data_IF_223479767411
#
_entry.id   IF_223479767411
#
_cell.length_a   1.000
_cell.length_b   1.000
_cell.length_c   1.000
_cell.angle_alpha   90.00
_cell.angle_beta   90.00
_cell.angle_gamma   90.00
#
_symmetry.space_group_name_H-M   'P 1'
#
loop_
_entity.id
_entity.type
_entity.pdbx_description
1 polymer ?
#
# COMPACT_ATOMS: atom_id res chain seq x y z
N UNK A 1 2.37 22.02 19.90
CA UNK A 1 2.86 21.97 18.47
C UNK A 1 2.47 20.70 17.88
N UNK A 2 1.59 21.47 16.53
CA UNK A 2 1.18 20.73 15.71
C UNK A 2 1.82 19.58 14.81
N UNK A 3 1.81 18.91 14.69
CA UNK A 3 2.21 17.72 13.41
C UNK A 3 1.96 18.11 12.03
N UNK A 4 3.00 18.72 11.44
CA UNK A 4 2.75 19.32 10.02
C UNK A 4 2.66 17.91 9.17
N UNK A 5 1.55 17.80 8.26
CA UNK A 5 1.50 16.55 7.28
C UNK A 5 0.93 15.85 7.83
N UNK A 6 0.49 15.58 8.89
CA UNK A 6 -0.18 14.37 9.71
C UNK A 6 -1.62 14.50 10.69
N UNK A 7 -2.12 14.05 10.47
CA UNK A 7 -3.55 14.33 11.59
C UNK A 7 -3.26 14.90 13.19
N UNK A 8 -3.88 15.57 13.14
CA UNK A 8 -3.48 16.01 14.59
C UNK A 8 -5.14 16.42 15.47
N UNK A 9 -5.51 15.68 16.90
CA UNK A 9 -6.51 16.18 17.47
C UNK A 9 -6.26 17.39 18.56
N UNK A 10 -6.94 18.26 17.89
CA UNK A 10 -6.90 19.91 18.15
C UNK A 10 -8.47 20.49 19.19
N UNK A 11 -7.92 21.15 20.01
CA UNK A 11 -9.30 21.28 20.74
C UNK A 11 -9.74 23.01 20.05
N UNK A 12 -10.75 22.91 19.48
CA UNK A 12 -11.57 24.36 19.02
C UNK A 12 -11.43 25.14 20.37
N UNK A 13 -10.74 26.23 20.04
CA UNK A 13 -10.37 27.49 20.81
C UNK A 13 -12.26 28.91 20.75
N UNK A 14 -12.29 29.41 19.38
CA UNK A 14 -12.95 29.93 19.08
C UNK A 14 -13.75 29.90 17.64
N UNK A 15 -15.11 30.43 17.48
CA UNK A 15 -15.53 30.58 16.24
C UNK A 15 -15.57 31.81 15.43
N UNK A 16 -15.63 31.97 14.16
CA UNK A 16 -15.63 32.96 13.44
C UNK A 16 -16.43 32.82 12.05
N UNK A 17 -16.99 33.54 11.53
CA UNK A 17 -17.44 33.68 10.64
C UNK A 17 -17.49 32.80 9.02
N UNK A 18 -16.01 32.35 9.24
CA UNK A 18 -15.29 32.03 8.09
C UNK A 18 -14.59 30.81 8.43
N UNK A 19 -14.78 30.16 9.79
CA UNK A 19 -13.90 28.88 10.64
C UNK A 19 -13.93 28.87 11.94
N UNK A 20 -13.64 27.98 12.41
CA UNK A 20 -13.30 27.55 13.67
C UNK A 20 -11.67 28.04 13.56
N UNK A 21 -10.96 28.39 14.77
CA UNK A 21 -9.49 28.17 15.48
C UNK A 21 -9.31 27.45 16.38
N UNK A 22 -8.38 26.47 16.15
CA UNK A 22 -8.13 25.14 17.34
C UNK A 22 -6.52 25.51 17.69
N UNK A 23 -6.76 24.98 18.96
CA UNK A 23 -5.15 25.17 19.62
C UNK A 23 -4.05 24.50 19.25
N UNK A 24 -2.89 25.17 18.06
CA UNK A 24 -2.06 24.64 17.80
C UNK A 24 -0.87 24.19 19.42
N UNK A 25 -1.03 25.21 20.49
CA UNK A 25 -0.30 25.35 20.93
C UNK A 25 0.87 26.46 20.97
N UNK A 26 2.38 25.57 21.13
CA UNK A 26 3.47 26.34 20.73
C UNK A 26 3.45 26.93 19.35
N UNK A 27 2.30 26.62 18.10
CA UNK A 27 2.18 27.28 16.74
C UNK A 27 1.12 28.11 16.65
N UNK A 28 0.26 28.52 17.88
CA UNK A 28 -0.62 29.58 18.07
C UNK A 28 -2.22 28.92 17.70
N UNK A 29 -2.96 29.66 17.04
CA UNK A 29 -4.47 29.38 16.80
C UNK A 29 -4.23 29.16 14.86
N UNK A 30 -4.77 27.91 14.62
CA UNK A 30 -4.68 27.20 13.80
C UNK A 30 -6.23 27.35 12.93
N UNK A 31 -6.42 27.88 11.68
CA UNK A 31 -7.93 27.99 11.26
C UNK A 31 -8.49 26.82 10.30
N UNK A 32 -9.05 25.94 10.90
CA UNK A 32 -10.06 24.95 9.77
C UNK A 32 -10.96 25.70 9.41
N UNK A 33 -10.97 26.19 7.97
CA UNK A 33 -12.14 26.93 7.04
C UNK A 33 -13.63 26.53 7.27
N UNK A 34 -14.45 27.29 7.47
CA UNK A 34 -16.15 26.95 7.46
C UNK A 34 -16.52 26.05 6.57
N UNK A 35 -16.31 25.77 5.40
CA UNK A 35 -15.95 24.68 4.11
C UNK A 35 -16.02 23.12 4.68
N UNK A 36 -14.80 23.21 5.46
CA UNK A 36 -14.44 21.82 6.17
C UNK A 36 -14.74 21.32 7.71
N UNK A 37 -15.89 21.96 8.07
CA UNK A 37 -16.50 21.72 9.26
C UNK A 37 -17.04 20.64 9.21
N UNK A 38 -17.26 19.29 9.57
CA UNK A 38 -17.77 18.32 9.64
C UNK A 38 -19.42 18.70 10.14
N UNK A 39 -20.04 18.32 9.06
CA UNK A 39 -21.44 18.42 9.36
C UNK A 39 -22.40 17.47 10.45
N UNK A 40 -21.54 16.37 10.75
CA UNK A 40 -21.82 15.33 11.92
C UNK A 40 -21.03 15.23 13.15
N UNK A 41 -20.27 16.24 13.48
CA UNK A 41 -19.59 16.09 14.94
C UNK A 41 -19.84 17.59 15.17
N UNK A 42 -19.99 17.45 16.54
CA UNK A 42 -20.19 18.47 17.77
C UNK A 42 -18.76 19.31 17.15
N UNK A 43 -18.98 20.53 17.32
CA UNK A 43 -17.53 21.85 17.04
C UNK A 43 -18.01 22.71 18.01
N UNK A 44 -18.62 22.39 19.37
CA UNK A 44 -18.37 23.62 20.10
C UNK A 44 -17.47 24.18 20.52
N UNK A 45 -17.37 25.08 21.40
CA UNK A 45 -16.06 26.20 22.22
C UNK A 45 -15.49 24.68 23.19
N UNK A 46 -14.23 24.04 22.98
CA UNK A 46 -13.64 22.98 23.88
C UNK A 46 -13.85 21.85 23.25
N UNK A 47 -14.85 21.38 22.17
CA UNK A 47 -14.64 20.17 21.77
C UNK A 47 -13.50 19.71 20.51
N UNK A 48 -12.87 18.63 20.42
CA UNK A 48 -11.91 18.25 19.82
C UNK A 48 -12.11 17.48 18.32
N UNK A 49 -11.15 18.43 17.40
CA UNK A 49 -11.40 17.71 15.97
C UNK A 49 -10.29 16.78 15.72
N UNK A 50 -10.13 15.84 15.03
CA UNK A 50 -9.21 15.64 14.04
C UNK A 50 -9.30 15.92 12.91
N UNK A 51 -8.24 16.71 12.98
CA UNK A 51 -7.59 17.67 11.41
C UNK A 51 -6.30 17.06 10.88
N UNK A 52 -6.11 17.40 9.29
CA UNK A 52 -5.03 17.04 8.78
C UNK A 52 -4.40 18.71 8.75
N UNK A 53 -3.16 18.85 9.16
CA UNK A 53 -1.89 20.03 9.28
C UNK A 53 -0.89 20.76 8.15
N UNK A 54 -1.60 21.14 7.11
CA UNK A 54 -0.52 21.37 6.45
C UNK A 54 -0.44 23.22 5.96
N UNK A 55 0.33 23.32 4.97
CA UNK A 55 0.45 24.93 4.53
C UNK A 55 -0.24 25.26 3.49
N UNK A 56 -1.54 26.34 3.34
CA UNK A 56 -1.76 26.53 2.26
C UNK A 56 -1.18 28.05 1.44
N UNK A 57 -1.55 28.39 0.45
CA UNK A 57 -1.07 29.24 -0.74
C UNK A 57 0.04 30.18 -0.40
N UNK A 58 -0.01 30.47 1.32
CA UNK A 58 0.84 31.89 1.66
C UNK A 58 1.74 31.53 2.86
N UNK A 59 1.80 30.11 2.49
CA UNK A 59 2.73 29.39 3.31
C UNK A 59 1.93 29.84 5.21
N UNK A 60 0.95 29.86 5.36
CA UNK A 60 0.45 29.26 6.99
C UNK A 60 -0.50 28.21 7.14
N UNK A 61 0.43 28.42 8.56
CA UNK A 61 -0.62 26.66 9.09
C UNK A 61 -2.22 26.91 8.69
N UNK A 62 -2.53 25.62 8.80
CA UNK A 62 -4.22 25.68 8.05
C UNK A 62 -4.37 24.51 8.24
N UNK A 63 -6.15 24.24 8.58
CA UNK A 63 -6.79 22.17 9.10
C UNK A 63 -7.02 22.33 8.02
N UNK A 64 -7.60 21.39 7.52
CA UNK A 64 -8.60 20.71 6.95
C UNK A 64 -9.31 19.46 7.43
N UNK A 65 -10.50 18.85 7.21
CA UNK A 65 -11.08 17.55 7.11
C UNK A 65 -11.38 16.61 6.17
N UNK A 66 -10.57 17.17 4.97
CA UNK A 66 -10.17 16.89 3.79
C UNK A 66 -9.30 15.52 3.71
N UNK A 67 -9.02 14.30 3.45
CA UNK A 67 -8.47 12.87 3.81
C UNK A 67 -7.38 13.53 2.06
N UNK A 68 -6.17 13.53 2.91
CA UNK A 68 -5.11 13.61 1.71
C UNK A 68 -4.84 12.65 0.93
N UNK A 69 -4.40 12.03 0.05
CA UNK A 69 -3.87 10.68 -0.43
C UNK A 69 -2.32 9.68 0.58
N UNK A 70 -1.72 10.68 1.23
CA UNK A 70 -0.67 10.40 1.78
C UNK A 70 0.10 11.42 2.76
N UNK A 71 0.39 11.14 3.81
CA UNK A 71 1.02 11.77 5.22
C UNK A 71 2.82 11.89 4.79
N UNK A 72 3.04 13.13 5.53
CA UNK A 72 4.83 13.32 5.87
C UNK A 72 5.11 12.05 6.62
N UNK A 73 6.44 11.10 5.63
CA UNK A 73 6.98 10.52 6.48
C UNK A 73 6.45 9.11 5.62
N UNK A 74 5.08 8.77 4.81
CA UNK A 74 4.24 8.28 4.11
C UNK A 74 4.91 7.92 2.79
N UNK A 75 4.92 7.08 2.01
CA UNK A 75 4.79 6.60 0.62
C UNK A 75 3.41 6.66 -0.24
N UNK A 76 3.47 7.12 -1.49
CA UNK A 76 1.97 6.85 -2.22
C UNK A 76 2.46 6.68 -3.40
N UNK A 77 1.35 6.78 -4.58
CA UNK A 77 1.20 6.78 -5.56
C UNK A 77 0.63 7.85 -6.25
N UNK A 78 0.75 8.81 -6.39
CA UNK A 78 0.16 10.42 -6.54
C UNK A 78 0.09 10.19 -7.97
N UNK A 79 -0.60 10.89 -9.22
CA UNK A 79 -1.00 11.42 -10.12
C UNK A 79 -0.35 12.66 -10.71
N UNK A 80 0.75 12.74 -11.70
CA UNK A 80 0.77 13.99 -11.68
C UNK A 80 0.00 15.04 -12.88
N UNK A 81 -0.36 16.05 -12.04
CA UNK A 81 -1.47 17.12 -12.23
C UNK A 81 -0.73 18.27 -13.05
N UNK A 82 0.37 19.00 -12.84
CA UNK A 82 1.10 20.00 -13.44
C UNK A 82 2.51 20.13 -13.41
N UNK A 83 3.09 20.22 -14.19
CA UNK A 83 4.49 20.52 -14.85
C UNK A 83 4.94 22.02 -14.55
N UNK A 84 5.70 22.57 -14.29
CA UNK A 84 5.98 24.15 -14.38
C UNK A 84 7.50 24.54 -13.84
N UNK A 85 7.64 25.84 -14.24
CA UNK A 85 9.05 26.27 -13.15
C UNK A 85 9.55 26.23 -11.78
N UNK A 86 8.20 25.52 -11.26
CA UNK A 86 8.79 25.70 -10.14
C UNK A 86 9.10 23.77 -9.44
N UNK A 87 8.42 23.05 -10.50
CA UNK A 87 8.81 21.75 -10.55
C UNK A 87 7.31 20.69 -10.75
N UNK A 88 7.56 19.37 -10.08
CA UNK A 88 6.19 18.71 -10.38
C UNK A 88 4.99 18.95 -9.62
N UNK A 89 3.72 18.65 -9.80
CA UNK A 89 2.79 19.02 -8.88
C UNK A 89 2.05 17.77 -9.11
N UNK A 90 1.70 17.21 -7.93
CA UNK A 90 1.30 15.83 -7.42
C UNK A 90 0.03 15.95 -6.91
N UNK A 91 -1.19 14.73 -7.62
CA UNK A 91 -2.43 15.01 -6.75
C UNK A 91 -2.59 15.08 -5.29
N UNK A 92 -2.54 15.31 -4.38
CA UNK A 92 -2.45 15.22 -2.80
C UNK A 92 -3.46 14.90 -2.40
N UNK A 93 -4.60 15.22 -3.08
CA UNK A 93 -6.20 14.60 -2.85
C UNK A 93 -6.34 15.92 -1.92
N UNK A 94 -5.92 16.85 -2.00
CA UNK A 94 -6.49 18.47 -1.03
C UNK A 94 -6.34 19.60 -2.01
N UNK A 95 -6.89 20.83 -1.41
CA UNK A 95 -7.15 21.90 -2.28
C UNK A 95 -6.29 21.61 -2.96
N UNK A 96 -4.64 22.41 -2.68
CA UNK A 96 -3.46 22.18 -3.01
C UNK A 96 -2.75 20.85 -2.94
N UNK A 97 -2.16 20.89 -4.75
CA UNK A 97 -0.94 20.18 -5.33
C UNK A 97 0.41 19.88 -4.25
N UNK A 98 0.60 18.80 -4.17
CA UNK A 98 2.03 18.54 -3.55
C UNK A 98 3.40 18.83 -4.58
N UNK A 99 4.09 19.79 -4.19
CA UNK A 99 5.47 19.69 -4.66
C UNK A 99 6.88 19.02 -4.85
N UNK A 100 6.92 18.50 -6.11
CA UNK A 100 7.98 17.59 -5.85
C UNK A 100 9.18 18.59 -6.83
N UNK A 101 10.11 18.99 -6.70
CA UNK A 101 11.43 19.66 -6.81
C UNK A 101 12.05 18.54 -7.71
N UNK A 102 12.64 19.40 -9.13
CA UNK A 102 13.39 18.78 -10.05
C UNK A 102 14.61 17.12 -9.55
N UNK A 103 15.16 18.15 -8.72
CA UNK A 103 15.99 17.35 -8.10
C UNK A 103 15.83 16.21 -7.04
N UNK A 104 14.30 15.92 -7.28
CA UNK A 104 13.97 14.97 -6.05
C UNK A 104 13.09 13.93 -7.50
N UNK A 105 13.24 14.50 -8.35
CA UNK A 105 12.76 13.39 -9.68
C UNK A 105 13.87 12.40 -9.67
N UNK A 106 13.81 11.16 -9.85
CA UNK A 106 14.32 9.75 -10.32
C UNK A 106 14.29 9.42 -11.47
N UNK A 107 13.04 9.78 -12.19
CA UNK A 107 13.32 9.79 -13.73
C UNK A 107 12.01 10.86 -14.55
N UNK A 108 12.69 11.09 -15.73
CA UNK A 108 11.14 12.70 -16.18
C UNK A 108 10.21 11.89 -16.29
N UNK A 109 8.85 12.20 -15.96
CA UNK A 109 7.02 12.58 -15.63
C UNK A 109 6.79 13.33 -16.42
N UNK A 110 5.33 12.62 -17.04
CA UNK A 110 4.94 13.51 -17.92
C UNK A 110 3.32 14.07 -16.65
N UNK A 111 2.74 15.06 -17.14
CA UNK A 111 1.62 15.08 -16.89
C UNK A 111 0.52 13.66 -17.31
N UNK A 112 -0.40 13.45 -16.39
CA UNK A 112 -1.04 12.22 -15.95
C UNK A 112 -0.30 11.05 -16.02
N UNK A 113 1.41 11.14 -15.68
CA UNK A 113 1.82 9.60 -15.11
C UNK A 113 1.27 9.71 -13.63
N UNK A 114 1.31 8.56 -13.12
CA UNK A 114 1.93 8.04 -11.79
C UNK A 114 2.97 7.64 -11.34
N UNK A 115 3.29 8.57 -10.02
CA UNK A 115 4.41 8.27 -9.37
C UNK A 115 4.77 7.49 -8.10
N UNK A 116 5.36 6.32 -7.61
CA UNK A 116 5.26 6.44 -6.14
C UNK A 116 6.74 7.61 -5.76
N UNK A 117 6.08 8.16 -4.42
CA UNK A 117 7.15 9.07 -3.66
C UNK A 117 6.95 8.65 -2.42
N UNK A 118 7.86 9.63 -1.61
CA UNK A 118 7.97 9.70 -0.14
C UNK A 118 7.24 11.18 -0.11
N UNK A 119 6.85 11.27 0.91
CA UNK A 119 6.37 12.78 1.29
C UNK A 119 7.18 13.28 2.68
N UNK A 120 7.86 14.22 2.63
CA UNK A 120 8.70 14.36 3.79
C UNK A 120 8.47 16.21 4.06
N UNK A 121 8.59 16.63 5.18
CA UNK A 121 9.26 17.88 5.76
C UNK A 121 10.89 18.06 5.28
N UNK A 122 10.92 19.29 4.05
CA UNK A 122 11.87 19.95 4.23
C UNK A 122 12.52 20.35 5.12
N UNK A 123 13.88 20.41 5.70
CA UNK A 123 14.26 20.58 6.84
C UNK A 123 14.82 22.35 6.75
N UNK A 124 15.00 23.06 5.62
CA UNK A 124 15.58 24.08 5.18
C UNK A 124 14.38 25.07 5.02
N UNK A 125 13.34 24.66 4.39
CA UNK A 125 12.21 25.71 4.13
C UNK A 125 10.78 25.28 4.96
N UNK A 126 11.07 24.26 5.82
CA UNK A 126 9.86 23.47 6.26
C UNK A 126 8.26 23.46 5.72
N UNK A 127 8.27 23.26 4.72
CA UNK A 127 7.45 22.98 3.53
C UNK A 127 7.35 21.83 3.61
N UNK A 128 6.02 21.19 2.85
CA UNK A 128 5.54 19.57 2.98
C UNK A 128 6.11 19.30 1.13
N UNK A 129 6.75 18.58 1.03
CA UNK A 129 7.14 18.04 -0.47
C UNK A 129 7.90 16.24 -0.77
N UNK A 130 7.56 16.51 -2.05
CA UNK A 130 8.02 14.74 -1.85
C UNK A 130 9.11 14.41 -3.28
N UNK A 131 9.57 13.33 -2.99
CA UNK A 131 10.34 12.30 -3.84
C UNK A 131 10.11 11.32 -4.28
N UNK A 132 10.52 11.21 -5.09
CA UNK A 132 10.48 9.65 -6.05
C UNK A 132 12.06 8.91 -6.12
N UNK A 133 12.79 9.85 -4.92
CA UNK A 133 14.08 9.17 -4.60
C UNK A 133 13.96 8.06 -3.53
N UNK A 134 12.96 6.62 -3.46
CA UNK A 134 12.71 5.86 -2.66
C UNK A 134 13.71 5.58 -1.73
N UNK A 135 14.91 5.19 -2.32
CA UNK A 135 15.97 4.65 -1.65
C UNK A 135 16.63 5.42 -0.62
N UNK A 136 16.08 6.67 -0.73
CA UNK A 136 16.83 7.81 0.86
C UNK A 136 16.08 7.61 2.04
N UNK A 137 14.41 6.63 1.81
CA UNK A 137 13.78 6.45 3.18
C UNK A 137 13.42 5.50 3.12
N UNK A 138 14.23 4.68 2.97
CA UNK A 138 13.59 2.99 3.11
C UNK A 138 15.25 2.11 3.48
N UNK A 139 14.82 1.12 4.24
CA UNK A 139 15.24 0.29 4.99
C UNK A 139 16.58 1.10 5.97
N UNK A 140 15.82 2.15 6.59
CA UNK A 140 16.67 2.71 7.44
C UNK A 140 16.60 2.01 9.01
N UNK A 141 15.76 1.03 9.06
CA UNK A 141 15.93 0.18 10.44
C UNK A 141 15.98 -1.31 9.95
N UNK A 142 17.13 -2.11 10.97
CA UNK A 142 16.60 -3.47 10.62
C UNK A 142 15.04 -4.06 10.38
N UNK A 143 15.05 -4.67 9.75
CA UNK A 143 14.01 -5.49 8.67
C UNK A 143 13.43 -6.60 9.85
N UNK A 144 12.48 -6.06 11.02
CA UNK A 144 12.10 -7.25 12.05
C UNK A 144 11.29 -7.82 11.42
N UNK A 145 10.87 -9.24 11.40
CA UNK A 145 9.85 -9.40 10.26
C UNK A 145 9.92 -10.93 10.53
N UNK A 146 8.77 -11.94 10.74
CA UNK A 146 8.43 -13.31 10.76
C UNK A 146 8.24 -13.81 9.41
N UNK A 147 8.51 -15.34 9.07
CA UNK A 147 8.56 -15.88 7.47
C UNK A 147 6.49 -15.97 7.83
N UNK A 148 6.07 -15.43 6.67
CA UNK A 148 4.42 -15.95 6.94
C UNK A 148 3.67 -14.70 7.55
N UNK A 149 4.65 -13.48 8.18
CA UNK A 149 3.76 -12.43 8.85
C UNK A 149 3.28 -11.57 7.57
N UNK A 150 1.61 -11.22 7.82
CA UNK A 150 1.14 -10.41 6.71
C UNK A 150 1.63 -9.11 6.91
N UNK A 151 1.26 -8.41 5.72
CA UNK A 151 2.29 -6.79 5.05
C UNK A 151 1.40 -6.23 4.13
N UNK A 152 1.19 -4.81 4.96
CA UNK A 152 0.92 -4.06 3.20
C UNK A 152 1.79 -3.53 2.30
N UNK A 153 2.00 -3.50 1.36
CA UNK A 153 2.49 -3.56 -0.10
C UNK A 153 2.35 -2.86 -0.84
N UNK A 154 3.11 -1.55 -1.02
CA UNK A 154 3.19 -0.71 -2.52
C UNK A 154 4.06 -1.40 -3.29
N UNK A 155 3.36 -1.41 -4.61
CA UNK A 155 4.46 -1.86 -5.60
C UNK A 155 4.89 -0.87 -6.13
N UNK A 156 6.34 -0.62 -6.13
CA UNK A 156 7.37 0.25 -6.59
C UNK A 156 7.64 0.57 -8.15
N UNK A 157 7.70 -0.75 -8.45
CA UNK A 157 8.25 -0.73 -10.15
C UNK A 157 8.33 -1.83 -10.49
N UNK A 158 8.69 -2.78 -11.76
CA UNK A 158 9.11 -4.17 -12.37
C UNK A 158 10.44 -3.84 -12.57
N UNK A 159 11.13 -4.93 -12.20
CA UNK A 159 12.39 -5.74 -12.28
C UNK A 159 12.83 -6.60 -13.32
N UNK A 160 14.36 -7.48 -13.73
CA UNK A 160 14.25 -8.21 -14.54
C UNK A 160 13.75 -9.27 -13.49
N UNK A 161 14.21 -9.70 -12.11
CA UNK A 161 13.98 -10.73 -11.54
C UNK A 161 12.25 -10.72 -10.49
N UNK A 162 11.29 -9.29 -10.96
CA UNK A 162 10.12 -9.73 -10.63
C UNK A 162 9.63 -7.58 -9.86
N UNK A 163 8.70 -7.52 -9.27
CA UNK A 163 8.10 -6.44 -8.77
C UNK A 163 8.82 -6.14 -7.09
N UNK A 164 9.63 -5.20 -7.19
CA UNK A 164 10.10 -4.44 -5.66
C UNK A 164 8.59 -3.32 -5.33
N UNK A 165 8.64 -3.71 -4.16
CA UNK A 165 7.50 -3.68 -3.22
C UNK A 165 8.06 -2.91 -2.35
N UNK A 166 7.23 -1.59 -1.83
CA UNK A 166 7.74 -1.05 -0.09
C UNK A 166 6.83 -1.82 0.99
N UNK A 167 7.59 -2.73 2.04
CA UNK A 167 6.63 -2.98 3.05
C UNK A 167 6.29 -2.32 4.12
N UNK A 168 4.83 -1.99 4.66
CA UNK A 168 4.49 -1.13 5.64
C UNK A 168 5.55 -0.03 5.81
N UNK A 169 5.52 0.48 4.66
CA UNK A 169 6.19 1.85 4.41
C UNK A 169 7.68 1.88 5.15
N UNK A 170 8.35 0.98 4.93
CA UNK A 170 9.58 1.13 5.74
C UNK A 170 10.86 0.53 5.11
N UNK A 171 10.53 -0.58 4.06
CA UNK A 171 11.52 -1.91 3.83
C UNK A 171 11.08 -2.15 2.66
N UNK A 172 12.30 -2.21 1.58
CA UNK A 172 12.27 -2.59 0.05
C UNK A 172 11.95 -4.57 0.61
N UNK A 173 11.13 -4.84 -0.43
CA UNK A 173 10.92 -6.29 -0.46
C UNK A 173 10.70 -6.72 -2.28
N UNK A 174 10.73 -7.90 -2.68
CA UNK A 174 11.04 -8.42 -3.83
C UNK A 174 10.01 -9.32 -3.76
N UNK A 175 8.57 -9.31 -4.70
CA UNK A 175 7.98 -10.28 -5.36
C UNK A 175 8.17 -10.77 -6.71
N UNK A 176 8.87 -12.04 -6.15
CA UNK A 176 9.16 -12.81 -8.06
C UNK A 176 8.64 -13.01 -9.05
N UNK A 177 9.01 -12.70 -10.07
CA UNK A 177 8.37 -12.95 -11.35
C UNK A 177 7.13 -13.97 -11.59
N UNK A 178 7.89 -15.29 -11.17
CA UNK A 178 7.32 -16.47 -11.30
C UNK A 178 6.44 -16.97 -10.04
N UNK A 179 6.03 -16.16 -9.23
CA UNK A 179 5.07 -16.11 -8.29
C UNK A 179 4.14 -14.97 -8.51
N UNK A 180 4.24 -14.43 -9.55
CA UNK A 180 2.57 -12.91 -9.78
C UNK A 180 2.20 -13.72 -10.57
N UNK A 181 0.85 -14.56 -9.94
CA UNK A 181 -0.08 -14.87 -10.76
C UNK A 181 -1.47 -13.94 -10.77
N UNK A 182 -1.01 -12.66 -11.01
CA UNK A 182 -2.10 -11.49 -11.20
C UNK A 182 -1.75 -10.43 -11.61
N UNK A 183 -2.10 -9.47 -12.16
CA UNK A 183 -1.65 -8.31 -12.56
C UNK A 183 -1.25 -7.71 -11.48
N UNK A 184 -0.21 -6.85 -11.64
CA UNK A 184 0.62 -6.16 -10.61
C UNK A 184 1.26 -4.95 -12.10
N UNK A 185 1.19 -3.63 -11.07
CA UNK A 185 1.63 -2.40 -11.48
C UNK A 185 2.15 -1.58 -10.88
N UNK A 186 3.22 -0.72 -10.87
CA UNK A 186 4.03 0.18 -10.25
C UNK A 186 2.48 1.36 -9.59
N UNK A 187 2.67 1.61 -8.04
CA UNK A 187 1.38 2.33 -7.61
C UNK A 187 0.38 1.57 -6.95
N UNK A 188 -0.01 0.25 -7.05
CA UNK A 188 -0.87 -0.73 -6.70
C UNK A 188 -0.26 -1.27 -5.10
N UNK A 189 -1.69 -0.78 -4.19
CA UNK A 189 -1.72 -1.89 -3.13
C UNK A 189 -1.51 -2.55 -3.27
N UNK A 190 -1.34 -3.52 -2.42
CA UNK A 190 -1.55 -5.10 -2.25
C UNK A 190 -1.03 -5.46 -0.31
N UNK A 191 -1.98 -6.74 0.15
CA UNK A 191 -1.75 -7.34 1.04
C UNK A 191 -0.93 -8.56 0.50
N UNK A 192 0.12 -8.85 1.52
CA UNK A 192 1.27 -10.02 0.81
C UNK A 192 1.86 -10.54 2.17
N UNK A 193 2.66 -11.36 1.96
CA UNK A 193 3.46 -11.76 2.92
C UNK A 193 4.99 -12.17 2.87
N UNK A 194 5.55 -12.44 4.33
CA UNK A 194 6.93 -12.08 4.56
C UNK A 194 7.73 -13.89 3.95
N UNK A 195 8.00 -13.43 2.88
CA UNK A 195 8.76 -14.89 2.12
C UNK A 195 9.13 -15.86 2.66
N UNK A 196 10.67 -14.61 3.01
CA UNK A 196 11.96 -14.84 3.23
C UNK A 196 12.58 -13.46 3.86
N UNK A 197 13.35 -13.57 4.83
CA UNK A 197 14.27 -12.73 4.93
C UNK A 197 15.28 -13.47 5.13
N UNK A 198 16.15 -12.31 4.03
CA UNK A 198 18.29 -13.22 3.66
C UNK A 198 18.71 -12.85 4.65
N UNK A 199 19.96 -13.04 4.64
CA UNK A 199 21.07 -12.94 6.37
C UNK A 199 21.65 -11.58 5.45
N UNK A 200 21.63 -11.05 3.97
CA UNK A 200 22.05 -9.85 3.28
C UNK A 200 20.82 -9.23 3.67
N UNK A 201 19.34 -8.68 4.29
CA UNK A 201 18.68 -8.21 5.12
C UNK A 201 17.60 -7.98 3.47
N UNK A 202 17.79 -8.43 2.68
CA UNK A 202 16.62 -8.22 1.58
C UNK A 202 15.36 -9.64 1.59
N UNK A 203 14.08 -8.88 1.38
CA UNK A 203 13.35 -9.70 1.99
C UNK A 203 12.54 -9.96 0.80
N UNK A 204 12.47 -11.36 0.48
CA UNK A 204 11.26 -11.72 -0.81
C UNK A 204 9.58 -11.96 -0.04
N UNK A 205 9.26 -11.30 -1.27
CA UNK A 205 7.32 -11.47 -0.42
C UNK A 205 6.58 -12.44 -1.21
N UNK A 206 5.61 -12.79 -0.82
CA UNK A 206 4.34 -13.74 -1.58
C UNK A 206 2.84 -12.61 -1.66
N UNK A 207 2.41 -13.15 -2.73
CA UNK A 207 1.10 -12.34 -2.59
C UNK A 207 -0.12 -13.54 -2.24
N UNK A 208 0.66 -14.71 -1.29
CA UNK A 208 -0.33 -16.05 -0.98
C UNK A 208 0.64 -16.16 0.38
N UNK A 209 0.12 -16.99 1.53
CA UNK A 209 0.09 -17.19 2.84
C UNK A 209 1.06 -18.65 1.91
N UNK A 210 2.21 -18.51 3.05
CA UNK A 210 3.31 -19.42 2.92
C UNK A 210 3.05 -20.53 3.94
N UNK A 211 4.31 -22.05 3.24
CA UNK A 211 4.14 -22.89 4.22
C UNK A 211 2.69 -23.66 4.33
N UNK A 212 2.68 -24.29 5.53
CA UNK A 212 1.70 -24.68 5.65
C UNK A 212 -0.01 -24.09 5.63
N UNK A 213 0.14 -22.90 5.95
CA UNK A 213 -1.04 -22.07 5.50
C UNK A 213 -1.30 -21.88 3.92
N UNK A 214 -0.74 -21.69 3.32
CA UNK A 214 -1.12 -21.96 1.85
C UNK A 214 -1.24 -23.42 1.58
N UNK A 215 -0.30 -24.35 1.98
CA UNK A 215 -1.41 -25.78 1.86
C UNK A 215 -2.76 -26.08 2.02
N UNK A 216 -3.06 -25.52 3.38
CA UNK A 216 -4.74 -25.64 3.98
C UNK A 216 -5.40 -24.64 3.08
N UNK A 217 -5.24 -23.29 3.25
CA UNK A 217 -6.30 -22.59 1.83
C UNK A 217 -6.05 -23.43 0.81
N UNK A 218 -5.26 -23.19 -0.27
CA UNK A 218 -4.77 -24.49 -1.82
C UNK A 218 -6.13 -25.69 -1.33
N UNK A 219 -6.09 -26.20 -0.21
CA UNK A 219 -6.77 -27.41 0.08
C UNK A 219 -8.06 -27.20 -0.35
N UNK A 220 -8.66 -26.23 0.68
CA UNK A 220 -9.64 -25.50 0.66
C UNK A 220 -10.85 -24.97 -0.74
N UNK A 221 -9.65 -24.22 -1.46
CA UNK A 221 -9.81 -23.81 -2.74
C UNK A 221 -10.20 -24.91 -3.70
N UNK A 222 -9.10 -26.26 -3.46
CA UNK A 222 -9.92 -27.09 -4.47
C UNK A 222 -10.58 -27.79 -3.91
N UNK A 223 -11.12 -27.74 -2.79
CA UNK A 223 -12.43 -28.74 -2.94
C UNK A 223 -13.43 -27.83 -2.71
N UNK A 224 -13.96 -26.53 -2.60
CA UNK A 224 -14.63 -25.80 -3.38
C UNK A 224 -15.03 -25.90 -4.55
N UNK A 225 -13.71 -25.87 -5.62
CA UNK A 225 -13.81 -25.90 -6.86
C UNK A 225 -14.52 -27.32 -7.36
N UNK A 226 -14.01 -28.71 -6.39
CA UNK A 226 -14.33 -29.41 -7.13
C UNK A 226 -16.16 -29.80 -6.99
N UNK A 227 -16.56 -29.19 -5.63
CA UNK A 227 -18.21 -29.54 -5.27
C UNK A 227 -18.54 -28.43 -6.07
N UNK A 228 -18.38 -27.07 -6.34
CA UNK A 228 -18.81 -26.47 -7.71
C UNK A 228 -19.28 -26.87 -9.17
N UNK A 229 -17.98 -28.28 -9.71
CA UNK A 229 -18.24 -28.20 -10.77
C UNK A 229 -18.56 -29.94 -10.48
N UNK A 230 -19.35 -30.36 -9.69
CA UNK A 230 -19.95 -31.54 -10.33
C UNK A 230 -19.17 -32.91 -9.06
N UNK A 231 -17.93 -32.64 -8.74
CA UNK A 231 -16.87 -33.55 -7.75
C UNK A 231 -16.18 -33.96 -8.36
N UNK A 232 -15.75 -33.67 -9.82
CA UNK A 232 -14.33 -34.05 -10.47
C UNK A 232 -14.30 -32.34 -11.22
N UNK A 233 -12.94 -32.63 -11.46
CA UNK A 233 -12.19 -31.63 -11.84
C UNK A 233 -11.12 -31.61 -12.72
N UNK A 234 -11.05 -31.61 -14.44
CA UNK A 234 -10.08 -32.11 -15.33
C UNK A 234 -8.67 -32.04 -15.07
N UNK A 235 -7.98 -32.01 -14.29
CA UNK A 235 -7.00 -31.41 -13.90
C UNK A 235 -6.36 -32.76 -12.42
N UNK A 236 -4.97 -32.41 -12.78
CA UNK A 236 -3.80 -33.80 -11.70
C UNK A 236 -2.94 -33.04 -11.68
N UNK A 237 -1.60 -33.82 -11.07
CA UNK A 237 -0.36 -33.64 -11.16
C UNK A 237 0.61 -33.32 -12.06
N UNK A 238 -0.19 -34.30 -13.49
CA UNK A 238 0.16 -34.12 -14.36
C UNK A 238 -0.05 -33.07 -15.61
N UNK A 239 -1.37 -32.44 -15.33
CA UNK A 239 -1.75 -31.30 -16.16
C UNK A 239 -0.88 -30.19 -16.29
N UNK A 240 -0.78 -29.41 -17.01
CA UNK A 240 0.06 -28.21 -17.70
C UNK A 240 0.03 -27.06 -16.85
N UNK A 241 1.55 -26.82 -16.10
CA UNK A 241 1.70 -25.73 -15.02
C UNK A 241 1.01 -24.33 -15.49
N UNK A 242 0.56 -24.33 -16.85
CA UNK A 242 -0.52 -22.88 -17.33
C UNK A 242 -1.87 -22.78 -16.97
N UNK A 243 -2.11 -24.58 -17.31
CA UNK A 243 -3.70 -24.32 -16.82
C UNK A 243 -3.85 -24.89 -15.30
N UNK A 244 -2.83 -25.12 -14.60
CA UNK A 244 -3.03 -25.06 -12.90
C UNK A 244 -2.95 -23.78 -12.75
N UNK A 245 -1.94 -23.19 -12.87
CA UNK A 245 -1.81 -21.82 -12.58
C UNK A 245 -3.34 -20.51 -13.17
N UNK A 246 -3.88 -21.14 -14.07
CA UNK A 246 -5.11 -20.46 -14.29
C UNK A 246 -6.30 -20.94 -13.89
N UNK A 247 -6.01 -21.74 -13.32
CA UNK A 247 -7.28 -22.33 -12.28
C UNK A 247 -7.23 -22.10 -11.35
N UNK A 248 -6.44 -22.02 -10.43
CA UNK A 248 -5.66 -21.89 -8.98
C UNK A 248 -4.92 -20.73 -8.42
N UNK A 249 -4.09 -19.74 -9.70
CA UNK A 249 -3.15 -18.87 -8.94
C UNK A 249 -2.03 -19.35 -8.47
N UNK A 250 -1.71 -20.67 -8.85
CA UNK A 250 -0.45 -21.44 -8.30
C UNK A 250 0.59 -21.88 -8.99
N UNK A 251 1.60 -22.37 -8.36
CA UNK A 251 2.48 -23.44 -9.02
C UNK A 251 1.99 -24.59 -9.27
N UNK A 252 2.45 -25.29 -9.68
CA UNK A 252 2.03 -26.44 -10.10
C UNK A 252 2.97 -27.61 -8.92
N UNK A 253 4.07 -27.09 -9.01
CA UNK A 253 5.04 -28.08 -7.38
C UNK A 253 3.55 -27.78 -5.85
N UNK A 254 3.09 -26.33 -5.81
CA UNK A 254 2.01 -26.05 -4.56
C UNK A 254 0.54 -27.21 -4.66
N UNK A 255 0.58 -26.67 -5.98
CA UNK A 255 -0.92 -27.93 -7.05
C UNK A 255 -0.69 -29.04 -5.85
N UNK A 256 0.31 -30.24 -6.56
CA UNK A 256 0.88 -31.31 -5.95
C UNK A 256 0.75 -31.43 -4.79
N UNK A 257 1.65 -30.66 -4.02
CA UNK A 257 1.35 -30.77 -2.89
C UNK A 257 -0.21 -31.36 -1.82
N UNK A 258 -1.08 -30.03 -2.20
CA UNK A 258 -2.37 -29.79 -1.70
C UNK A 258 -3.27 -30.85 -2.26
N UNK A 259 -3.08 -31.47 -3.86
CA UNK A 259 -3.38 -32.97 -3.64
C UNK A 259 -3.16 -33.57 -3.06
N UNK A 260 -2.08 -33.95 -3.16
CA UNK A 260 -1.08 -35.37 -2.13
C UNK A 260 -1.75 -35.22 -0.75
N UNK A 261 -1.70 -33.90 -0.22
CA UNK A 261 -2.42 -33.59 1.25
C UNK A 261 -3.93 -34.22 1.09
N UNK A 262 -4.74 -33.99 0.31
CA UNK A 262 -6.55 -34.21 0.52
C UNK A 262 -6.44 -35.93 -0.24
N UNK A 263 -5.43 -36.12 -1.09
CA UNK A 263 -5.82 -37.65 -1.20
C UNK A 263 -5.13 -38.39 0.12
N UNK A 264 -4.22 -38.16 1.05
CA UNK A 264 -4.05 -39.00 2.20
C UNK A 264 -5.05 -38.70 3.21
N UNK A 265 -5.91 -37.74 3.52
CA UNK A 265 -6.99 -37.27 4.29
C UNK A 265 -8.00 -37.95 3.62
N UNK A 266 -8.26 -38.92 2.48
CA UNK A 266 -8.78 -39.46 1.76
C UNK A 266 -10.47 -38.77 0.76
N UNK A 267 -10.20 -36.92 1.10
CA UNK A 267 -10.55 -36.36 0.45
C UNK A 267 -11.27 -36.31 -0.85
N UNK A 268 -9.72 -36.66 -1.74
CA UNK A 268 -10.20 -37.14 -2.94
C UNK A 268 -9.81 -38.08 -3.42
N UNK A 269 -9.60 -38.73 -4.96
CA UNK A 269 -9.31 -39.57 -5.87
C UNK A 269 -8.14 -39.13 -7.15
N UNK A 270 -6.92 -39.25 -6.94
CA UNK A 270 -6.31 -38.82 -8.21
C UNK A 270 -6.54 -39.95 -9.20
N UNK A 271 -6.86 -39.02 -10.41
CA UNK A 271 -6.64 -40.28 -11.96
C UNK A 271 -5.49 -39.31 -12.50
N UNK A 272 -5.35 -40.23 -13.62
CA UNK A 272 -4.46 -40.19 -14.67
C UNK A 272 -4.57 -38.61 -15.20
N UNK A 273 -5.76 -38.30 -15.50
CA UNK A 273 -6.40 -37.18 -16.78
C UNK A 273 -7.22 -36.24 -15.48
N UNK A 274 -8.28 -36.99 -14.33
CA UNK A 274 -8.45 -35.33 -13.27
C UNK A 274 -8.27 -35.96 -11.60
N UNK A 275 -8.74 -35.13 -10.56
CA UNK A 275 -9.35 -35.20 -9.66
C UNK A 275 -10.85 -35.62 -9.31
N UNK A 276 -11.09 -36.38 -8.66
CA UNK A 276 -12.44 -36.48 -8.33
C UNK A 276 -12.36 -36.36 -6.48
N UNK A 277 -13.91 -36.06 -5.86
CA UNK A 277 -14.17 -36.15 -4.57
C UNK A 277 -14.20 -37.18 -4.30
N UNK A 278 -14.05 -37.66 -3.30
CA UNK A 278 -14.09 -38.98 -2.66
C UNK A 278 -15.58 -39.64 -2.31
#
# INVERSE_FOLDING_TARGET
>A
MALLGRYNSLQIVKHVDFGLYLDGGADGEILLPGRYIPKNAETEVDDWLNVFIYLDSEDQLIATTEKPKVQVGEFASLKVKDINGAGIFLDWGLSKDLLMPYSEEARPLKIGDYCVVHVYLDKRTRRITATSRLDRYLDRTPADYQVGQPVELLVAGETPMGFKAIINNRHWGLIHKNEVFKFLRSGMHEKGFIKEVRADGKIALSLQPVGAALADSLQEQIMARLEAEGGVLGVCDKSDPALISKLFNVSKGNFKKAIGGLFKQGRIVIHDDRIEKA
#
